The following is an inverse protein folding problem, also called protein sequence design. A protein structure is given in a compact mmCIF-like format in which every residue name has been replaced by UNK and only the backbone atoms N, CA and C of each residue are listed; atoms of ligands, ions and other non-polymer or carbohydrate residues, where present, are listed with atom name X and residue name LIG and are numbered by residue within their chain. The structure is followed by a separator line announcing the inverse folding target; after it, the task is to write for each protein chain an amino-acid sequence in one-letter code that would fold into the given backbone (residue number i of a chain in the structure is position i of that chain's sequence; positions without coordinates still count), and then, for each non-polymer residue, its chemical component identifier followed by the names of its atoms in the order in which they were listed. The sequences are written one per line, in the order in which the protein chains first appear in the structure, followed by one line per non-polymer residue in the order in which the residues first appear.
data_IF_497892558079
#
_entry.id   IF_497892558079
#
_cell.length_a   1.000
_cell.length_b   1.000
_cell.length_c   1.000
_cell.angle_alpha   90.00
_cell.angle_beta   90.00
_cell.angle_gamma   90.00
#
_symmetry.space_group_name_H-M   'P 1'
#
loop_
_entity.id
_entity.type
_entity.pdbx_description
1 polymer ?
#
# COMPACT_ATOMS: atom_id res chain seq x y z
N UNK A 1 5.86 -0.14 3.59
CA UNK A 1 5.15 -0.75 2.60
C UNK A 1 4.27 -1.73 3.47
N UNK A 2 3.64 -2.13 3.30
CA UNK A 2 2.41 -3.53 4.21
C UNK A 2 3.11 -4.59 2.83
N UNK A 3 3.94 -5.42 3.56
CA UNK A 3 3.76 -6.83 3.45
C UNK A 3 3.12 -8.04 4.14
N UNK A 4 2.46 -8.84 3.77
CA UNK A 4 1.65 -9.98 4.44
C UNK A 4 0.79 -10.24 4.25
N UNK A 5 -0.14 -11.29 5.18
CA UNK A 5 -1.55 -11.67 5.06
C UNK A 5 -1.35 -13.25 4.31
N UNK A 6 -2.31 -13.77 4.26
CA UNK A 6 -2.58 -15.07 4.25
C UNK A 6 -2.58 -15.53 2.96
N UNK A 7 -2.85 -14.76 1.65
CA UNK A 7 -2.12 -14.44 0.55
C UNK A 7 -0.76 -13.93 -0.40
N UNK A 8 0.39 -14.11 0.68
CA UNK A 8 1.32 -13.48 0.59
C UNK A 8 2.17 -14.38 -0.39
N UNK A 9 2.11 -15.47 -0.04
CA UNK A 9 2.49 -16.41 -1.29
C UNK A 9 1.79 -16.99 -2.57
N UNK A 10 3.20 -16.59 -3.46
CA UNK A 10 2.10 -16.68 -5.39
C UNK A 10 2.90 -18.32 -5.57
N UNK A 11 2.46 -19.67 -5.33
CA UNK A 11 2.92 -21.22 -5.48
C UNK A 11 4.06 -21.62 -4.84
N UNK A 12 4.18 -20.87 -3.51
CA UNK A 12 4.90 -20.84 -2.29
C UNK A 12 6.45 -19.20 -2.46
N UNK A 13 6.23 -18.56 -3.58
CA UNK A 13 7.37 -17.92 -3.29
C UNK A 13 6.12 -16.24 -3.22
N UNK A 14 6.79 -15.73 -2.49
CA UNK A 14 6.27 -14.19 -1.42
C UNK A 14 6.40 -13.45 -2.86
N UNK A 15 5.01 -12.87 -3.01
CA UNK A 15 4.44 -11.96 -4.23
C UNK A 15 5.07 -11.15 -4.75
N UNK A 16 5.94 -10.17 -3.23
CA UNK A 16 6.33 -8.73 -3.83
C UNK A 16 7.84 -8.91 -4.66
N UNK A 17 8.51 -10.56 -4.38
CA UNK A 17 9.94 -10.72 -4.94
C UNK A 17 9.12 -10.99 -6.83
N UNK A 18 8.20 -11.11 -6.82
CA UNK A 18 8.02 -11.30 -8.34
C UNK A 18 8.43 -10.32 -9.18
N UNK A 19 8.64 -10.63 -10.46
CA UNK A 19 9.26 -9.29 -11.42
C UNK A 19 8.46 -8.93 -12.26
N UNK A 20 8.06 -7.75 -12.48
CA UNK A 20 7.07 -6.67 -13.91
C UNK A 20 8.01 -6.07 -14.42
N UNK A 21 8.19 -6.33 -15.52
CA UNK A 21 9.60 -5.53 -16.62
C UNK A 21 10.84 -5.52 -16.11
N UNK A 22 10.96 -6.77 -15.69
CA UNK A 22 12.49 -6.69 -15.08
C UNK A 22 13.20 -6.33 -14.10
N UNK A 23 12.08 -5.96 -12.81
CA UNK A 23 12.37 -5.17 -11.69
C UNK A 23 11.12 -6.02 -10.51
N UNK A 24 11.88 -6.32 -9.88
CA UNK A 24 10.64 -6.44 -9.04
C UNK A 24 9.75 -6.33 -8.15
N UNK A 25 8.67 -6.46 -8.15
CA UNK A 25 7.44 -6.01 -7.41
C UNK A 25 7.59 -4.64 -5.91
N UNK A 26 8.09 -5.13 -4.96
CA UNK A 26 8.66 -4.79 -4.14
C UNK A 26 9.68 -3.54 -3.84
N UNK A 27 10.52 -3.97 -4.96
CA UNK A 27 11.40 -2.46 -5.49
C UNK A 27 10.78 -1.71 -6.27
N UNK A 28 9.75 -1.65 -6.66
CA UNK A 28 9.05 -0.90 -7.38
C UNK A 28 8.46 0.20 -6.46
N UNK A 29 7.94 -0.42 -5.51
CA UNK A 29 6.99 0.10 -4.31
C UNK A 29 7.99 0.62 -3.57
N UNK A 30 8.90 0.46 -3.18
CA UNK A 30 10.17 0.85 -2.48
C UNK A 30 10.55 2.44 -3.03
N UNK A 31 11.05 2.37 -3.99
CA UNK A 31 11.09 3.20 -5.06
C UNK A 31 10.31 4.43 -4.95
N UNK A 32 9.17 4.27 -5.36
CA UNK A 32 7.64 5.03 -5.09
C UNK A 32 7.52 5.81 -3.57
N UNK A 33 7.67 5.09 -2.71
CA UNK A 33 7.61 5.66 -1.85
C UNK A 33 8.88 6.25 -1.43
N UNK A 34 9.71 5.99 -1.40
CA UNK A 34 11.48 6.60 -0.92
C UNK A 34 11.42 8.05 -2.01
N UNK A 35 10.60 8.24 -3.42
CA UNK A 35 10.49 9.43 -4.11
C UNK A 35 9.72 10.01 -3.16
N UNK A 36 8.39 9.92 -2.62
CA UNK A 36 7.57 10.30 -2.53
C UNK A 36 7.95 11.09 -0.91
N UNK A 37 8.39 10.60 -0.05
CA UNK A 37 8.69 10.75 1.41
C UNK A 37 10.22 11.29 1.59
N UNK A 38 11.03 11.04 0.44
CA UNK A 38 12.15 11.87 0.27
C UNK A 38 13.06 10.78 1.67
N UNK A 39 12.71 9.90 2.05
CA UNK A 39 13.47 8.72 3.15
C UNK A 39 13.18 7.07 2.63
N UNK A 40 14.08 7.32 3.28
CA UNK A 40 14.02 4.74 3.08
C UNK A 40 12.45 4.18 3.56
N UNK A 41 11.43 3.71 3.24
CA UNK A 41 10.68 3.16 3.50
C UNK A 41 11.32 1.77 4.64
N UNK A 42 10.40 1.63 5.73
CA UNK A 42 10.18 0.95 6.11
C UNK A 42 9.22 -0.53 5.53
N UNK A 43 9.33 -1.82 6.06
CA UNK A 43 8.31 -3.46 5.13
C UNK A 43 7.94 -3.43 6.90
N UNK A 44 6.36 -3.57 6.70
CA UNK A 44 6.13 -3.97 7.87
C UNK A 44 5.25 -5.54 7.51
N UNK A 45 5.58 -7.00 8.02
CA UNK A 45 5.80 -8.13 7.41
C UNK A 45 6.16 -8.96 8.79
N UNK A 46 5.06 -10.03 9.21
CA UNK A 46 5.29 -11.28 10.25
C UNK A 46 6.66 -12.40 9.72
N UNK A 47 6.48 -12.32 8.38
CA UNK A 47 7.15 -13.73 7.78
C UNK A 47 8.91 -13.42 8.48
N UNK A 48 9.48 -14.82 8.97
CA UNK A 48 10.79 -14.89 8.90
C UNK A 48 11.51 -14.10 8.19
N UNK A 49 11.55 -14.56 6.58
CA UNK A 49 12.45 -14.52 5.76
C UNK A 49 12.06 -12.98 5.27
N UNK A 50 11.50 -12.20 5.52
CA UNK A 50 11.29 -10.49 5.35
C UNK A 50 12.58 -9.72 5.01
N UNK A 51 13.39 -9.95 6.10
CA UNK A 51 14.44 -9.26 6.30
C UNK A 51 15.33 -9.82 4.98
N UNK A 52 15.52 -10.50 4.54
CA UNK A 52 16.29 -11.32 3.42
C UNK A 52 15.93 -10.13 2.13
N UNK A 53 14.67 -10.11 1.90
CA UNK A 53 14.13 -9.26 0.80
C UNK A 53 14.28 -8.04 0.20
N UNK A 54 15.26 -7.23 1.70
CA UNK A 54 15.72 -6.09 1.47
C UNK A 54 16.47 -5.82 2.41
N UNK A 55 17.75 -5.90 2.56
CA UNK A 55 18.81 -5.83 3.73
C UNK A 55 19.18 -4.61 4.16
N UNK A 56 18.69 -3.88 3.04
CA UNK A 56 19.25 -2.38 3.44
C UNK A 56 17.78 -1.65 3.89
N UNK A 57 16.51 -2.31 3.86
CA UNK A 57 15.90 -1.58 4.48
C UNK A 57 15.06 -2.25 6.29
N UNK A 58 14.30 -1.35 7.20
CA UNK A 58 14.13 -1.80 8.29
C UNK A 58 12.87 -2.73 8.35
N UNK A 59 12.76 -3.71 8.68
CA UNK A 59 11.39 -5.02 8.88
C UNK A 59 10.81 -4.84 10.14
N UNK A 60 9.63 -4.63 10.39
CA UNK A 60 8.68 -4.32 11.57
C UNK A 60 7.62 -5.51 11.60
N UNK A 61 7.82 -6.20 12.74
CA UNK A 61 6.28 -6.84 12.62
C UNK A 61 5.11 -6.25 13.27
N UNK A 62 3.74 -6.77 12.71
CA UNK A 62 2.83 -6.83 13.33
C UNK A 62 2.58 -5.92 14.84
N UNK A 63 1.97 -4.98 15.38
CA UNK A 63 2.01 -4.95 16.86
C UNK A 63 0.90 -6.03 17.18
N UNK A 64 -0.07 -6.17 16.14
CA UNK A 64 -1.35 -6.83 16.07
C UNK A 64 -1.48 -8.13 15.20
N UNK A 65 -0.59 -9.51 15.51
CA UNK A 65 -0.59 -10.10 14.15
C UNK A 65 -2.04 -10.98 14.16
N UNK A 66 -2.09 -11.26 12.99
CA UNK A 66 -3.27 -11.73 12.49
C UNK A 66 -4.49 -10.76 11.99
N UNK A 67 -4.31 -9.85 11.70
CA UNK A 67 -5.72 -8.51 11.72
C UNK A 67 -5.21 -8.12 10.07
N UNK A 68 -4.22 -8.31 8.98
CA UNK A 68 -4.47 -8.39 7.80
C UNK A 68 -3.75 -6.99 7.23
N UNK A 69 -4.58 -6.65 6.52
CA UNK A 69 -4.07 -4.68 6.22
C UNK A 69 -4.68 -4.06 7.30
N UNK A 70 -5.45 -4.29 8.41
CA UNK A 70 -5.76 -3.46 8.88
C UNK A 70 -4.80 -2.90 10.32
N UNK A 71 -4.22 -4.27 10.59
CA UNK A 71 -3.02 -5.02 11.53
C UNK A 71 -1.94 -4.01 10.28
N UNK A 72 -1.52 -3.59 9.88
CA UNK A 72 -0.37 -3.39 9.05
C UNK A 72 -0.50 -1.79 8.78
N UNK A 73 -1.58 -1.22 8.34
CA UNK A 73 -1.95 -0.13 8.79
C UNK A 73 -1.62 0.69 9.95
N UNK A 74 -2.11 -0.09 11.48
CA UNK A 74 -1.99 0.21 12.42
C UNK A 74 -0.26 0.34 12.65
N UNK A 75 0.06 -0.70 12.72
CA UNK A 75 1.91 -1.16 12.52
C UNK A 75 2.53 0.53 11.90
N UNK A 76 2.06 0.46 11.11
CA UNK A 76 2.72 1.59 10.11
C UNK A 76 2.46 2.86 11.02
N UNK A 77 1.81 3.52 11.16
CA UNK A 77 0.93 4.72 12.35
C UNK A 77 1.50 4.55 13.50
N UNK A 78 1.43 3.44 14.19
CA UNK A 78 1.82 3.42 15.09
C UNK A 78 3.74 3.97 15.37
N UNK A 79 4.86 2.88 14.67
CA UNK A 79 5.59 3.51 14.46
C UNK A 79 6.02 4.50 13.93
N UNK A 80 5.67 5.05 12.95
CA UNK A 80 5.95 6.30 11.63
C UNK A 80 5.50 7.62 12.25
N UNK A 81 3.92 7.50 12.55
CA UNK A 81 3.33 8.80 12.86
C UNK A 81 2.72 8.95 11.16
N UNK A 82 2.70 10.51 10.95
CA UNK A 82 2.37 10.08 9.67
C UNK A 82 2.77 9.45 8.64
N UNK A 83 2.45 9.21 8.17
CA UNK A 83 2.67 8.02 6.75
C UNK A 83 1.90 7.30 5.70
N UNK A 84 2.82 7.00 4.90
CA UNK A 84 2.38 7.04 3.71
C UNK A 84 1.82 4.96 3.74
N UNK A 85 1.26 4.63 3.31
CA UNK A 85 0.83 3.02 3.36
C UNK A 85 0.90 2.79 1.82
N UNK A 86 1.70 1.59 1.24
CA UNK A 86 1.47 1.19 -0.05
C UNK A 86 1.51 -0.51 -0.10
N UNK A 87 0.34 -1.36 -0.45
CA UNK A 87 0.15 -2.80 -0.82
C UNK A 87 1.90 -2.93 -1.43
N UNK A 88 2.34 -4.07 -1.11
CA UNK A 88 3.66 -4.53 -1.75
C UNK A 88 3.20 -5.54 -3.58
N UNK A 89 2.35 -5.47 -3.26
CA UNK A 89 1.47 -6.22 -4.82
C UNK A 89 0.74 -5.11 -6.07
N UNK A 90 1.45 -4.09 -5.57
CA UNK A 90 1.04 -3.28 -6.81
C UNK A 90 1.90 -2.17 -7.11
N UNK A 91 2.65 -2.81 -8.49
CA UNK A 91 3.54 -2.44 -8.70
C UNK A 91 3.65 -1.36 -9.79
N UNK A 92 2.60 -0.05 -10.05
CA UNK A 92 2.63 0.69 -10.65
C UNK A 92 2.34 2.15 -10.28
N UNK A 93 1.84 2.43 -8.70
CA UNK A 93 1.93 3.46 -7.92
C UNK A 93 2.72 4.18 -8.03
N UNK A 94 2.80 5.42 -8.60
CA UNK A 94 4.08 6.39 -8.76
C UNK A 94 3.94 7.29 -7.45
N UNK A 95 5.40 8.03 -6.89
CA UNK A 95 5.92 8.71 -5.99
C UNK A 95 5.19 10.09 -5.90
N UNK A 96 4.38 10.26 -7.48
CA UNK A 96 3.95 11.54 -7.04
C UNK A 96 2.84 11.95 -6.27
N UNK A 97 1.68 10.35 -6.81
CA UNK A 97 0.60 10.32 -5.78
C UNK A 97 0.96 9.72 -4.53
N UNK A 98 1.80 9.10 -4.43
CA UNK A 98 2.06 9.42 -2.88
C UNK A 98 2.27 10.25 -2.10
N UNK A 99 3.12 11.30 -2.54
CA UNK A 99 3.48 12.42 -1.97
C UNK A 99 2.17 13.41 -2.02
N UNK A 100 1.23 13.22 -2.95
CA UNK A 100 -0.09 14.19 -3.21
C UNK A 100 -1.17 13.71 -1.85
N UNK A 101 -0.75 12.64 -1.65
CA UNK A 101 -2.11 11.65 -0.62
C UNK A 101 -1.03 12.35 0.91
N UNK A 102 0.15 11.97 0.99
CA UNK A 102 1.01 12.42 1.87
C UNK A 102 0.45 14.56 2.24
N UNK A 103 0.62 15.13 1.49
CA UNK A 103 0.18 16.89 1.22
C UNK A 103 -1.56 16.71 1.99
N UNK A 104 -2.27 16.03 2.12
CA UNK A 104 -3.56 16.01 2.19
C UNK A 104 -3.60 15.51 3.72
N UNK A 105 -2.74 14.98 4.30
CA UNK A 105 -3.11 14.82 5.74
C UNK A 105 -2.87 16.10 6.62
N UNK A 106 -2.59 17.53 5.76
CA UNK A 106 -2.87 18.78 6.50
C UNK A 106 -4.08 19.12 7.26
N UNK A 107 -4.81 18.57 6.33
CA UNK A 107 -6.38 18.81 6.57
C UNK A 107 -7.28 17.82 6.74
N UNK A 108 -6.69 16.21 7.05
CA UNK A 108 -7.47 15.34 7.73
C UNK A 108 -6.72 14.11 8.18
N UNK A 109 -7.11 13.55 8.82
CA UNK A 109 -6.61 12.10 9.59
C UNK A 109 -6.32 10.82 8.97
N UNK A 110 -6.61 10.99 7.53
CA UNK A 110 -6.17 9.99 6.45
C UNK A 110 -6.88 10.11 5.02
N UNK A 111 -5.98 10.17 4.25
CA UNK A 111 -6.40 10.46 2.74
C UNK A 111 -6.58 8.85 1.93
N UNK A 112 -7.12 8.71 1.37
CA UNK A 112 -7.22 7.66 0.15
C UNK A 112 -7.77 8.17 -1.14
N UNK A 113 -7.34 7.72 -2.56
CA UNK A 113 -7.75 7.47 -3.34
C UNK A 113 -8.62 7.41 -3.61
N UNK A 114 -10.29 7.73 -4.74
CA UNK A 114 -11.02 6.72 -4.77
C UNK A 114 -10.52 5.98 -6.19
N UNK A 115 -11.06 5.18 -6.33
CA UNK A 115 -10.74 3.78 -7.21
C UNK A 115 -11.97 3.44 -8.02
N UNK A 116 -11.93 2.43 -9.23
CA UNK A 116 -13.00 1.32 -9.58
C UNK A 116 -13.42 0.15 -8.77
N UNK A 117 -12.61 0.30 -7.12
CA UNK A 117 -12.77 -0.95 -6.64
C UNK A 117 -14.02 -0.65 -5.90
N UNK A 118 -14.46 -2.21 -5.80
CA UNK A 118 -16.04 -2.24 -4.64
C UNK A 118 -16.18 -1.62 -3.26
N UNK A 119 -14.97 -0.61 -2.93
CA UNK A 119 -14.60 -0.13 -1.97
C UNK A 119 -15.23 1.48 -2.06
N UNK A 120 -14.84 1.79 -3.08
CA UNK A 120 -14.74 3.15 -3.91
C UNK A 120 -13.59 4.09 -4.22
N UNK A 121 -12.69 2.70 -2.71
CA UNK A 121 -11.38 3.64 -2.35
C UNK A 121 -10.14 2.66 -2.29
N UNK A 122 -8.62 3.19 -2.32
CA UNK A 122 -8.08 1.93 -2.44
C UNK A 122 -7.19 2.44 -1.23
N UNK A 123 -7.19 1.79 0.23
CA UNK A 123 -6.78 1.47 1.31
C UNK A 123 -5.36 1.53 1.51
N UNK A 124 -4.86 0.47 1.25
CA UNK A 124 -3.54 0.44 0.47
C UNK A 124 -2.80 1.02 -0.26
N UNK A 125 -3.04 1.95 -0.58
CA UNK A 125 -2.53 2.90 -1.26
C UNK A 125 -3.09 4.62 -1.04
N UNK A 126 -2.69 4.68 0.53
CA UNK A 126 -2.94 6.04 1.02
C UNK A 126 -1.97 6.62 2.12
N UNK A 127 -2.68 7.53 2.67
CA UNK A 127 -2.06 8.32 4.07
C UNK A 127 -2.44 8.25 4.97
N UNK A 128 -2.03 7.73 6.27
CA UNK A 128 -2.78 7.98 7.34
C UNK A 128 -1.93 8.74 9.05
N UNK A 129 -2.62 9.62 9.23
CA UNK A 129 -2.24 10.36 10.16
C UNK A 129 -2.28 9.78 11.26
N UNK A 130 -1.74 9.73 13.24
CA UNK A 130 -1.47 9.38 14.35
C UNK A 130 -2.95 9.26 15.03
N UNK A 131 -3.90 10.18 14.17
CA UNK A 131 -5.63 9.35 14.99
C UNK A 131 -6.31 8.94 14.60
N UNK A 132 -5.57 8.22 13.46
CA UNK A 132 -6.41 6.75 12.98
C UNK A 132 -5.79 5.56 13.86
N UNK A 133 -4.26 5.88 14.64
CA UNK A 133 -4.21 4.95 15.54
C UNK A 133 -5.39 3.94 16.44
N UNK A 134 -6.03 5.27 17.18
CA UNK A 134 -7.10 4.68 18.39
C UNK A 134 -8.28 4.20 17.70
N UNK A 135 -8.92 4.34 16.38
CA UNK A 135 -9.77 4.27 15.60
C UNK A 135 -9.70 2.89 15.14
N UNK A 136 -8.72 2.94 14.48
CA UNK A 136 -8.21 0.96 13.94
C UNK A 136 -8.03 0.49 15.16
N UNK A 137 -7.54 0.70 16.27
CA UNK A 137 -7.69 -0.38 17.56
C UNK A 137 -9.17 -0.48 18.34
N UNK A 138 -9.76 0.71 17.88
CA UNK A 138 -11.13 0.30 18.40
C UNK A 138 -12.29 -0.44 17.51
N UNK A 139 -11.99 -0.38 16.10
CA UNK A 139 -12.69 -1.18 15.13
C UNK A 139 -11.74 -2.48 15.31
N UNK A 140 -10.82 -2.93 15.37
CA UNK A 140 -9.94 -4.15 15.60
C UNK A 140 -11.08 -5.08 16.91
N UNK A 141 -10.73 -3.93 17.94
CA UNK A 141 -11.49 -4.61 19.23
C UNK A 141 -13.12 -5.44 18.79
N UNK A 142 -13.69 -4.48 17.77
CA UNK A 142 -15.31 -4.74 17.53
C UNK A 142 -15.03 -6.46 16.63
N UNK A 143 -13.99 -6.52 16.39
CA UNK A 143 -13.75 -7.93 15.17
C UNK A 143 -14.13 -7.47 14.03
N UNK A 144 -13.39 -6.35 13.58
CA UNK A 144 -14.16 -5.40 12.53
C UNK A 144 -12.45 -5.16 11.48
N UNK A 145 -11.87 -6.71 11.01
CA UNK A 145 -10.26 -6.43 10.29
C UNK A 145 -10.58 -5.25 9.14
N UNK A 146 -11.55 -4.83 7.97
CA UNK A 146 -11.25 -3.95 7.10
C UNK A 146 -11.08 -3.21 7.09
N UNK A 147 -9.82 -3.48 6.17
CA UNK A 147 -9.29 -1.63 6.09
C UNK A 147 -9.59 -0.30 6.16
N UNK A 148 -10.51 -0.92 5.64
CA UNK A 148 -11.72 0.94 5.83
C UNK A 148 -12.58 0.83 7.52
N UNK A 149 -12.67 -0.33 8.29
CA UNK A 149 -13.32 -0.13 9.22
C UNK A 149 -13.33 1.12 9.79
N UNK A 150 -12.48 1.42 10.56
CA UNK A 150 -11.91 2.93 11.22
C UNK A 150 -12.54 4.37 10.53
N UNK A 151 -12.90 4.35 9.02
CA UNK A 151 -13.07 5.55 8.37
C UNK A 151 -14.25 6.54 9.13
N UNK A 152 -15.62 5.44 9.47
CA UNK A 152 -15.85 6.73 10.04
C UNK A 152 -15.77 7.49 11.59
N UNK A 153 -14.86 7.17 11.82
CA UNK A 153 -14.15 7.33 13.34
C UNK A 153 -13.20 8.38 13.21
N UNK A 154 -12.65 8.78 11.94
CA UNK A 154 -12.05 10.04 11.69
C UNK A 154 -12.29 10.48 10.37
N UNK A 155 -11.20 11.73 10.26
CA UNK A 155 -12.03 12.43 9.52
C UNK A 155 -11.26 12.19 7.88
N UNK A 156 -11.71 11.20 7.27
CA UNK A 156 -11.08 10.96 6.07
C UNK A 156 -11.48 11.63 4.53
N UNK A 157 -10.13 12.49 4.08
CA UNK A 157 -10.28 13.15 2.61
C UNK A 157 -10.19 12.04 1.80
N UNK A 158 -10.70 12.12 0.86
CA UNK A 158 -10.92 11.34 -0.52
C UNK A 158 -10.26 12.04 -1.71
N UNK A 159 -9.08 11.49 -2.02
CA UNK A 159 -8.69 12.21 -3.30
C UNK A 159 -9.69 11.51 -4.51
N UNK A 160 -10.13 12.66 -5.48
CA UNK A 160 -11.08 12.36 -6.47
C UNK A 160 -10.62 11.73 -7.41
N UNK A 161 -11.19 10.90 -8.10
CA UNK A 161 -11.05 10.15 -9.25
C UNK A 161 -9.84 11.09 -10.17
N UNK A 162 -10.76 12.25 -10.43
CA UNK A 162 -10.60 13.45 -12.34
C UNK A 162 -8.72 13.45 -11.50
N UNK A 163 -8.33 13.86 -10.08
CA UNK A 163 -6.93 14.09 -9.81
C UNK A 163 -6.30 12.88 -9.64
N UNK A 164 -6.72 11.53 -9.14
CA UNK A 164 -6.23 10.17 -9.44
C UNK A 164 -5.45 10.25 -10.76
N UNK A 165 -6.57 10.58 -11.93
CA UNK A 165 -6.37 10.46 -13.09
C UNK A 165 -5.09 11.11 -13.78
N UNK A 166 -4.35 12.31 -13.19
CA UNK A 166 -3.22 13.09 -13.39
C UNK A 166 -2.11 12.19 -13.28
N UNK A 167 -2.50 10.73 -12.36
CA UNK A 167 -0.90 10.34 -12.70
C UNK A 167 -1.24 9.09 -13.04
N UNK A 168 -2.15 8.90 -13.50
CA UNK A 168 -2.65 7.29 -14.76
C UNK A 168 -3.97 6.93 -14.28
N UNK A 169 -4.00 5.84 -15.05
CA UNK A 169 -5.83 5.34 -14.92
C UNK A 169 -5.59 4.56 -13.57
N UNK A 170 -6.75 4.63 -12.55
CA UNK A 170 -6.78 4.20 -11.40
C UNK A 170 -6.84 2.47 -11.64
N UNK A 171 -7.52 1.65 -12.93
CA UNK A 171 -7.49 0.40 -13.09
C UNK A 171 -6.13 -0.05 -13.43
N UNK A 172 -4.62 1.02 -13.92
CA UNK A 172 -3.51 0.13 -13.58
C UNK A 172 -2.74 0.81 -12.36
N UNK A 173 -2.83 2.04 -11.52
CA UNK A 173 -2.37 2.60 -10.87
C UNK A 173 -2.73 1.30 -9.81
N UNK A 174 -3.89 0.88 -9.53
CA UNK A 174 -3.97 0.08 -8.23
C UNK A 174 -4.38 -1.52 -8.53
N UNK A 175 -3.52 -1.78 -9.34
CA UNK A 175 -3.43 -3.25 -10.05
C UNK A 175 -2.76 -3.86 -9.50
N UNK A 176 -3.70 -4.97 -8.62
CA UNK A 176 -2.81 -6.12 -7.25
C UNK A 176 -2.39 -7.40 -8.79
N UNK A 177 -1.14 -7.67 -8.06
CA UNK A 177 -0.23 -9.03 -8.52
C UNK A 177 -1.20 -9.92 -7.60
N UNK A 178 -2.33 -10.84 -7.66
CA UNK A 178 -2.44 -11.89 -6.80
C UNK A 178 -2.50 -13.44 -7.08
N UNK A 179 -2.41 -13.24 -8.58
CA UNK A 179 -2.40 -14.68 -9.36
C UNK A 179 -1.48 -14.65 -10.36
N UNK A 180 -0.93 -16.23 -10.88
CA UNK A 180 -0.40 -15.90 -12.21
C UNK A 180 -1.07 -15.18 -13.36
N UNK A 181 -2.06 -14.76 -13.65
CA UNK A 181 -2.78 -14.39 -14.57
C UNK A 181 -2.55 -12.97 -13.96
N UNK A 182 -2.65 -12.71 -13.42
CA UNK A 182 -2.53 -11.17 -13.16
C UNK A 182 -0.57 -10.68 -13.21
N UNK A 183 0.04 -11.46 -12.92
CA UNK A 183 1.37 -11.44 -13.50
C UNK A 183 1.67 -11.54 -15.06
N UNK A 184 1.03 -12.02 -15.66
CA UNK A 184 0.88 -12.26 -17.21
C UNK A 184 0.38 -10.29 -17.90
N UNK A 185 -0.92 -9.85 -16.92
CA UNK A 185 -1.18 -8.97 -16.99
C UNK A 185 -0.38 -7.89 -16.52
N UNK A 186 0.30 -7.79 -15.44
CA UNK A 186 1.25 -6.82 -15.01
C UNK A 186 2.50 -6.56 -16.34
N UNK A 187 3.01 -7.65 -16.61
CA UNK A 187 3.64 -7.69 -17.82
C UNK A 187 3.66 -6.99 -19.23
N UNK A 188 2.14 -7.15 -19.27
CA UNK A 188 1.12 -6.86 -20.42
C UNK A 188 1.87 -4.91 -20.43
N UNK A 189 1.11 -4.80 -19.05
CA UNK A 189 0.74 -3.15 -18.77
C UNK A 189 2.21 -2.78 -19.45
N UNK A 190 3.12 -3.13 -18.02
CA UNK A 190 4.90 -2.96 -18.48
C UNK A 190 5.13 -2.61 -19.68
N UNK A 191 4.84 -3.50 -20.54
CA UNK A 191 5.66 -3.06 -22.05
C UNK A 191 4.53 -1.72 -22.69
N UNK A 192 3.32 -1.85 -22.67
CA UNK A 192 2.62 -0.57 -23.22
C UNK A 192 2.89 0.56 -22.65
N UNK A 193 3.15 0.83 -21.10
CA UNK A 193 3.46 1.97 -20.30
C UNK A 193 5.25 2.21 -21.51
N UNK A 194 6.26 1.53 -21.75
CA UNK A 194 7.26 1.82 -22.19
C UNK A 194 7.04 1.92 -23.70
N UNK A 195 6.54 1.97 -24.56
CA UNK A 195 6.30 2.35 -25.60
C UNK A 195 5.54 3.19 -26.11
N UNK A 196 4.92 4.16 -25.09
CA UNK A 196 4.95 5.35 -25.12
C UNK A 196 5.35 6.54 -24.77
N UNK A 197 6.85 6.80 -23.95
CA UNK A 197 7.73 6.90 -23.79
C UNK A 197 8.61 7.28 -25.01
#
# INVERSE_FOLDING_TARGET
MIAGGAASRYGGAAKGLLEVGGRRILDRVVASLAEAAGAAPIIIADEPEARAWRRDLEVVPDVLPGHGALGGILTAVETLGPTLCVAWDMPFVPGPLLAALGAGLAGADAVVPESDSPRGVEPLCAAYGPACAAAIRAALARGDDRAVAFHRDVRVARLPRERVLQYGDPAVLFFNVNRPDDLARAEALCRSRASYR
#
